data_IF_521564756203
#
_entry.id   IF_521564756203
#
_cell.length_a   1.000
_cell.length_b   1.000
_cell.length_c   1.000
_cell.angle_alpha   90.00
_cell.angle_beta   90.00
_cell.angle_gamma   90.00
#
_symmetry.space_group_name_H-M   'P 1'
#
loop_
_entity.id
_entity.type
_entity.pdbx_description
1 polymer ?
#
# COMPACT_ATOMS: atom_id res chain seq x y z
N UNK A 1 2.20 -19.09 -15.11
CA UNK A 1 3.13 -19.89 -13.99
C UNK A 1 2.18 -20.34 -12.57
N UNK A 2 2.51 -21.81 -12.52
CA UNK A 2 1.67 -22.21 -11.59
C UNK A 2 2.20 -21.93 -9.92
N UNK A 3 3.30 -21.53 -9.37
CA UNK A 3 3.85 -21.32 -8.38
C UNK A 3 2.98 -19.79 -7.90
N UNK A 4 3.40 -19.07 -8.95
CA UNK A 4 2.89 -17.52 -8.73
C UNK A 4 0.90 -17.87 -7.97
N UNK A 5 0.39 -18.63 -8.58
CA UNK A 5 -0.87 -19.01 -8.17
C UNK A 5 -1.14 -19.25 -7.30
N UNK A 6 -0.24 -19.96 -6.74
CA UNK A 6 -0.06 -20.93 -5.38
C UNK A 6 -0.25 -20.16 -4.37
N UNK A 7 0.87 -19.26 -4.26
CA UNK A 7 1.13 -17.89 -3.66
C UNK A 7 0.18 -16.86 -3.23
N UNK A 8 -0.61 -16.26 -4.30
CA UNK A 8 -1.89 -15.82 -4.59
C UNK A 8 -2.88 -16.28 -3.95
N UNK A 9 -3.15 -17.66 -4.01
CA UNK A 9 -4.26 -18.51 -3.18
C UNK A 9 -3.73 -18.27 -1.54
N UNK A 10 -2.76 -18.66 -1.17
CA UNK A 10 -2.31 -18.84 0.12
C UNK A 10 -2.14 -17.38 0.56
N UNK A 11 -2.48 -16.20 -0.13
CA UNK A 11 -2.21 -15.16 0.66
C UNK A 11 -4.22 -14.57 0.24
N UNK A 12 -5.40 -15.76 0.01
CA UNK A 12 -6.13 -15.51 0.48
C UNK A 12 -7.38 -15.29 -0.98
N UNK A 13 -6.19 -15.03 -2.25
CA UNK A 13 -7.19 -15.10 -3.54
C UNK A 13 -7.96 -16.41 -3.95
N UNK A 14 -9.04 -16.09 -4.15
CA UNK A 14 -10.27 -17.41 -4.27
C UNK A 14 -10.17 -17.93 -5.79
N UNK A 15 -10.48 -18.84 -5.93
CA UNK A 15 -10.57 -19.48 -7.23
C UNK A 15 -11.51 -18.48 -8.32
N UNK A 16 -12.27 -17.97 -7.84
CA UNK A 16 -13.51 -16.76 -8.67
C UNK A 16 -12.90 -15.27 -9.08
N UNK A 17 -11.79 -15.09 -8.28
CA UNK A 17 -10.89 -14.31 -8.27
C UNK A 17 -9.29 -14.66 -9.62
N UNK A 18 -9.29 -15.96 -10.08
CA UNK A 18 -8.05 -16.26 -10.83
C UNK A 18 -8.40 -15.36 -12.21
N UNK A 19 -7.64 -14.98 -13.19
CA UNK A 19 -8.19 -14.42 -14.09
C UNK A 19 -8.34 -13.05 -14.45
N UNK A 20 -8.90 -12.64 -13.04
CA UNK A 20 -9.41 -11.53 -13.05
C UNK A 20 -8.04 -10.06 -12.61
N UNK A 21 -8.36 -8.85 -12.92
CA UNK A 21 -7.15 -7.48 -12.47
C UNK A 21 -7.10 -7.81 -10.97
N UNK A 22 -5.74 -7.93 -10.43
CA UNK A 22 -5.27 -7.65 -9.10
C UNK A 22 -5.28 -6.16 -8.99
N UNK A 23 -6.08 -5.54 -8.17
CA UNK A 23 -5.86 -4.43 -7.59
C UNK A 23 -4.84 -4.87 -6.84
N UNK A 24 -3.51 -3.47 -6.22
CA UNK A 24 -2.92 -2.87 -5.34
C UNK A 24 -3.36 -1.62 -5.09
N UNK A 25 -4.01 -1.97 -3.97
CA UNK A 25 -4.09 -0.64 -2.64
C UNK A 25 -2.23 -0.31 -2.15
N UNK A 26 -2.09 0.94 -2.22
CA UNK A 26 -0.71 1.41 -1.98
C UNK A 26 -1.58 2.45 -0.88
N UNK A 27 -0.34 2.20 0.40
CA UNK A 27 -1.00 2.82 1.93
C UNK A 27 0.70 3.65 2.56
N UNK A 28 0.30 4.93 2.77
CA UNK A 28 1.30 5.01 3.71
C UNK A 28 0.92 5.35 5.36
N UNK A 29 -0.06 4.58 5.65
CA UNK A 29 -0.72 4.31 6.97
C UNK A 29 0.83 4.17 8.02
N UNK A 30 0.81 5.06 8.74
CA UNK A 30 2.11 4.42 9.97
C UNK A 30 1.36 5.69 11.40
N UNK A 31 1.90 5.09 12.25
CA UNK A 31 0.98 5.95 13.68
C UNK A 31 2.16 7.08 14.07
N UNK A 32 3.32 7.48 13.27
CA UNK A 32 4.68 8.20 13.51
C UNK A 32 3.97 9.61 12.38
N UNK A 33 2.93 9.58 11.44
CA UNK A 33 2.17 10.53 11.08
C UNK A 33 1.17 11.19 11.39
N UNK A 34 0.65 11.85 12.36
CA UNK A 34 -1.16 11.86 12.51
C UNK A 34 -2.30 11.85 11.81
N UNK A 35 -1.89 12.47 10.27
CA UNK A 35 -2.55 12.79 9.32
C UNK A 35 -2.85 11.25 8.72
N UNK A 36 -1.95 10.55 9.46
CA UNK A 36 -1.80 9.11 7.94
C UNK A 36 -2.61 7.67 8.96
N UNK A 37 -2.82 8.31 10.00
CA UNK A 37 -3.45 7.11 11.01
C UNK A 37 -4.64 6.73 10.56
N UNK A 38 -5.48 7.56 10.20
CA UNK A 38 -6.60 6.61 9.90
C UNK A 38 -6.78 6.24 8.45
N UNK A 39 -5.56 6.31 7.47
CA UNK A 39 -5.68 5.42 5.93
C UNK A 39 -5.48 4.28 6.28
N UNK A 40 -5.11 3.06 7.25
CA UNK A 40 -5.35 1.79 7.51
C UNK A 40 -6.67 1.28 7.29
N UNK A 41 -7.75 2.08 7.87
CA UNK A 41 -9.36 1.88 7.97
C UNK A 41 -9.73 2.44 6.60
N UNK A 42 -9.55 2.98 6.09
CA UNK A 42 -9.58 3.83 4.10
C UNK A 42 -9.31 2.54 3.69
N UNK A 43 -7.74 2.09 3.75
CA UNK A 43 -7.55 0.97 2.96
C UNK A 43 -8.28 -0.04 2.98
N UNK A 44 -8.55 -0.82 4.00
CA UNK A 44 -9.94 -1.52 4.30
C UNK A 44 -10.91 -1.52 3.58
N UNK A 45 -10.88 -0.06 3.74
CA UNK A 45 -12.94 0.46 2.92
C UNK A 45 -12.70 0.06 1.50
N UNK A 46 -11.52 0.50 1.00
CA UNK A 46 -11.40 0.41 -0.76
C UNK A 46 -10.92 -1.24 -1.09
N UNK A 47 -10.33 -2.07 -0.19
CA UNK A 47 -10.57 -3.42 -0.21
C UNK A 47 -11.28 -3.91 -0.47
N UNK A 48 -12.24 -3.64 1.00
CA UNK A 48 -13.87 -4.29 0.42
C UNK A 48 -14.58 -4.10 -0.58
N UNK A 49 -14.29 -2.74 -1.47
CA UNK A 49 -15.00 -2.64 -2.59
C UNK A 49 -14.73 -3.10 -3.32
N UNK A 50 -13.27 -3.11 -3.60
CA UNK A 50 -12.74 -4.03 -4.92
C UNK A 50 -13.12 -5.50 -5.19
N UNK A 51 -13.42 -6.04 -3.36
CA UNK A 51 -13.47 -7.22 -3.82
C UNK A 51 -14.76 -8.14 -3.72
N UNK A 52 -15.78 -7.18 -3.05
CA UNK A 52 -17.17 -7.08 -3.64
C UNK A 52 -17.90 -6.99 -5.30
N UNK A 53 -16.55 -6.09 -5.97
CA UNK A 53 -16.60 -6.17 -7.10
C UNK A 53 -16.08 -7.64 -7.84
N UNK A 54 -15.77 -8.44 -7.27
CA UNK A 54 -14.99 -9.82 -7.74
C UNK A 54 -13.68 -9.63 -8.14
N UNK A 55 -12.55 -8.83 -7.81
CA UNK A 55 -11.19 -8.70 -8.12
C UNK A 55 -10.66 -9.21 -6.66
N UNK A 56 -9.08 -9.49 -6.97
CA UNK A 56 -8.53 -9.66 -5.96
C UNK A 56 -7.76 -8.15 -5.26
N UNK A 57 -7.62 -7.45 -4.19
CA UNK A 57 -7.00 -6.62 -3.92
C UNK A 57 -5.97 -6.58 -2.95
N UNK A 58 -5.04 -6.33 -2.61
CA UNK A 58 -3.87 -6.87 -1.63
C UNK A 58 -3.38 -5.13 -1.52
N UNK A 59 -3.35 -5.05 -0.35
CA UNK A 59 -2.48 -3.35 0.82
C UNK A 59 -1.46 -3.56 0.64
N UNK A 60 -0.98 -2.47 0.17
CA UNK A 60 0.98 -3.20 0.86
C UNK A 60 1.66 -1.65 1.24
N UNK A 61 2.03 -1.58 1.72
CA UNK A 61 2.93 0.50 2.57
C UNK A 61 3.71 0.69 2.06
N UNK A 62 3.95 2.02 1.76
CA UNK A 62 5.02 3.12 1.33
C UNK A 62 4.88 3.81 2.85
N UNK A 63 6.73 4.49 3.05
CA UNK A 63 6.58 5.21 4.09
C UNK A 63 6.16 6.62 3.73
N UNK A 64 5.92 7.15 5.13
CA UNK A 64 5.64 8.94 4.87
C UNK A 64 6.85 9.16 6.43
N UNK A 65 6.61 10.72 5.77
CA UNK A 65 7.12 11.85 6.98
C UNK A 65 6.24 12.82 7.41
N UNK A 66 6.52 13.00 8.69
CA UNK A 66 5.52 14.52 8.96
C UNK A 66 6.46 15.28 9.55
N UNK A 67 5.95 16.69 8.14
CA UNK A 67 7.26 17.86 8.24
C UNK A 67 6.97 18.66 9.50
N UNK A 68 5.73 18.61 9.89
CA UNK A 68 5.34 19.60 11.12
C UNK A 68 5.92 18.63 12.16
N UNK A 69 6.33 17.39 12.05
CA UNK A 69 7.73 16.85 13.64
C UNK A 69 8.82 17.06 13.35
N UNK A 70 9.22 16.90 11.97
CA UNK A 70 10.75 17.26 11.30
C UNK A 70 11.03 18.73 11.38
N UNK A 71 10.20 19.50 11.59
CA UNK A 71 10.50 20.93 11.33
C UNK A 71 11.32 21.29 11.87
N UNK A 72 12.73 21.39 11.60
CA UNK A 72 14.08 22.11 13.07
C UNK A 72 14.38 21.54 13.53
N UNK A 73 14.61 20.27 12.92
CA UNK A 73 16.05 19.61 13.42
C UNK A 73 16.19 18.89 11.73
N UNK A 74 17.17 17.95 11.71
CA UNK A 74 18.15 16.79 10.79
C UNK A 74 16.94 16.13 10.15
N UNK A 75 15.81 15.90 11.05
CA UNK A 75 14.74 15.32 10.14
C UNK A 75 14.25 15.73 8.93
N UNK A 76 14.24 16.87 8.68
CA UNK A 76 13.84 18.19 7.50
C UNK A 76 14.90 17.76 6.22
N UNK A 77 16.03 16.69 6.13
CA UNK A 77 16.71 16.56 5.01
C UNK A 77 16.07 15.45 4.94
N UNK A 78 15.33 14.74 5.35
CA UNK A 78 15.09 13.67 4.53
C UNK A 78 13.41 13.90 4.08
N UNK A 79 12.63 14.74 4.51
CA UNK A 79 11.13 14.97 3.80
C UNK A 79 11.42 14.99 2.33
N UNK A 80 12.21 15.87 1.83
CA UNK A 80 11.65 15.79 0.30
C UNK A 80 12.33 14.60 -0.35
N UNK A 81 13.38 13.91 0.01
CA UNK A 81 14.10 12.77 -1.06
C UNK A 81 12.68 11.96 -0.83
N UNK A 82 11.72 11.83 0.85
CA UNK A 82 10.99 11.01 0.61
C UNK A 82 9.99 10.38 -0.45
N UNK A 83 9.76 11.63 -1.45
CA UNK A 83 9.01 11.32 -2.33
C UNK A 83 9.54 10.23 -3.13
N UNK A 84 10.99 10.60 -3.81
CA UNK A 84 11.59 9.60 -4.90
C UNK A 84 11.56 7.95 -4.08
N UNK A 85 11.88 8.06 -3.02
CA UNK A 85 11.41 6.62 -2.55
C UNK A 85 9.84 5.92 -2.14
N UNK A 86 9.16 7.10 -2.24
CA UNK A 86 7.45 6.44 -2.55
C UNK A 86 7.74 6.07 -3.35
N UNK A 87 7.87 7.08 -4.62
CA UNK A 87 7.51 6.79 -6.42
C UNK A 87 8.37 5.29 -6.51
N UNK A 88 9.34 5.22 -6.41
CA UNK A 88 10.50 3.54 -5.99
C UNK A 88 9.66 2.76 -5.41
N UNK A 89 9.37 2.84 -4.54
CA UNK A 89 9.06 1.54 -3.27
C UNK A 89 7.48 1.03 -4.25
N UNK A 90 6.77 1.86 -4.91
CA UNK A 90 5.54 1.96 -5.47
C UNK A 90 5.72 0.56 -7.31
N UNK A 91 6.46 1.50 -7.69
CA UNK A 91 7.02 1.01 -8.68
C UNK A 91 7.34 -0.43 -8.73
N UNK A 92 8.58 -0.06 -7.62
CA UNK A 92 8.93 -1.97 -7.18
C UNK A 92 7.83 -2.88 -7.15
N UNK A 93 6.97 -2.63 -6.30
CA UNK A 93 5.66 -3.77 -5.67
C UNK A 93 5.35 -3.71 -6.76
N UNK A 94 4.90 -2.94 -8.10
CA UNK A 94 3.43 -3.18 -9.09
C UNK A 94 4.23 -3.91 -10.20
N UNK A 95 5.41 -3.67 -10.77
CA UNK A 95 5.72 -4.03 -11.76
C UNK A 95 6.21 -5.97 -11.92
#
# INVERSE_FOLDING_TARGET
MAGARALWIANGMRKEQLGKPIIAIVNSFTQFVPGHVHLHKIGQQVKAEIEKNGCFAAEFNTIAIDDGIAMGHDGMLYSLPSRDIIADSVDYMVN
#
